data_IF_339075518443
#
_entry.id   IF_339075518443
#
_cell.length_a   1.000
_cell.length_b   1.000
_cell.length_c   1.000
_cell.angle_alpha   90.00
_cell.angle_beta   90.00
_cell.angle_gamma   90.00
#
_symmetry.space_group_name_H-M   'P 1'
#
loop_
_entity.id
_entity.type
_entity.pdbx_description
1 polymer ?
#
# COMPACT_ATOMS: atom_id res chain seq x y z
N UNK A 1 10.99 11.79 -58.75
CA UNK A 1 10.07 11.94 -57.89
C UNK A 1 8.90 12.12 -58.23
N UNK A 2 8.25 11.70 -56.89
CA UNK A 2 6.63 11.59 -56.35
C UNK A 2 5.95 12.57 -55.78
N UNK A 3 4.91 12.80 -55.84
CA UNK A 3 3.92 13.18 -54.51
C UNK A 3 2.94 12.50 -54.36
N UNK A 4 2.79 11.57 -53.00
CA UNK A 4 1.41 11.12 -52.73
C UNK A 4 0.59 11.34 -52.48
N UNK A 5 -0.60 10.95 -53.17
CA UNK A 5 -2.10 12.02 -53.33
C UNK A 5 -3.45 11.09 -52.92
N UNK A 6 -4.34 11.70 -52.85
CA UNK A 6 -5.19 10.92 -51.92
C UNK A 6 -5.89 10.60 -53.00
N UNK A 7 -7.28 9.82 -52.42
CA UNK A 7 -8.67 9.29 -53.46
C UNK A 7 -8.81 9.72 -54.70
N UNK A 8 -8.97 11.64 -54.89
CA UNK A 8 -8.95 12.06 -55.56
C UNK A 8 -8.00 12.82 -56.03
N UNK A 9 -6.91 12.07 -56.16
CA UNK A 9 -5.58 12.56 -56.76
C UNK A 9 -5.04 13.76 -56.18
N UNK A 10 -5.49 14.66 -55.00
CA UNK A 10 -4.81 15.49 -54.27
C UNK A 10 -4.12 15.27 -53.31
N UNK A 11 -3.67 16.48 -52.45
CA UNK A 11 -2.85 16.53 -51.71
C UNK A 11 -3.32 17.38 -50.74
N UNK A 12 -4.59 17.57 -50.29
CA UNK A 12 -5.36 18.64 -49.62
C UNK A 12 -5.65 17.33 -48.19
N UNK A 13 -5.63 16.67 -48.18
CA UNK A 13 -5.75 16.14 -46.91
C UNK A 13 -4.21 15.40 -46.48
N UNK A 14 -3.36 16.43 -46.36
CA UNK A 14 -1.66 15.98 -46.18
C UNK A 14 -2.10 15.23 -44.52
N UNK A 15 -1.13 14.83 -44.20
CA UNK A 15 -0.79 13.83 -43.08
C UNK A 15 -2.10 12.47 -42.55
N UNK A 16 -2.81 12.22 -43.81
CA UNK A 16 -3.79 10.93 -44.06
C UNK A 16 -3.07 10.01 -44.61
N UNK A 17 -3.86 8.47 -44.64
CA UNK A 17 -3.04 7.58 -45.29
C UNK A 17 -4.33 6.87 -46.46
N UNK A 18 -4.06 7.39 -47.85
CA UNK A 18 -4.49 6.21 -48.86
C UNK A 18 -4.01 5.50 -49.64
N UNK A 19 -4.41 4.42 -49.25
CA UNK A 19 -4.02 2.77 -49.57
C UNK A 19 -5.19 1.63 -50.02
N UNK A 20 -4.33 0.72 -50.91
CA UNK A 20 -5.09 -0.75 -51.26
C UNK A 20 -5.41 -1.36 -50.11
N UNK A 21 -5.64 -2.99 -49.97
CA UNK A 21 -5.75 -3.61 -49.16
C UNK A 21 -4.80 -4.35 -49.16
N UNK A 22 -3.24 -3.98 -50.18
CA UNK A 22 -2.20 -4.67 -50.25
C UNK A 22 -1.26 -3.29 -49.90
N UNK A 23 -1.47 -2.25 -48.97
CA UNK A 23 -0.85 -1.32 -48.87
C UNK A 23 -0.14 -0.27 -50.11
N UNK A 24 -0.63 -0.49 -50.99
CA UNK A 24 0.17 0.06 -52.59
C UNK A 24 -0.54 1.39 -52.19
N UNK A 25 -0.07 2.67 -52.85
CA UNK A 25 -0.35 4.30 -52.55
C UNK A 25 -0.25 4.55 -54.07
N UNK A 26 -1.09 5.54 -54.52
CA UNK A 26 -0.95 6.77 -55.52
C UNK A 26 0.04 7.96 -55.46
N UNK A 27 0.60 8.09 -56.71
CA UNK A 27 1.26 8.91 -56.67
C UNK A 27 1.14 10.11 -57.78
N UNK A 28 1.08 11.20 -58.06
CA UNK A 28 1.51 12.22 -58.73
C UNK A 28 2.90 11.93 -59.21
N UNK A 29 3.77 11.70 -60.49
CA UNK A 29 4.67 12.14 -61.00
C UNK A 29 5.11 13.56 -61.69
N UNK A 30 6.09 13.71 -60.90
CA UNK A 30 6.41 15.09 -61.09
C UNK A 30 7.15 15.41 -62.47
N UNK A 31 7.41 14.23 -62.92
CA UNK A 31 7.67 14.66 -64.54
C UNK A 31 7.14 14.24 -65.85
N UNK A 32 5.55 13.83 -65.60
CA UNK A 32 5.02 14.07 -66.43
C UNK A 32 3.85 15.05 -65.96
N UNK A 33 3.81 16.18 -64.67
CA UNK A 33 3.13 17.05 -64.55
C UNK A 33 3.92 18.65 -64.47
N UNK A 34 3.55 19.57 -65.47
CA UNK A 34 4.13 20.88 -65.60
C UNK A 34 4.02 21.49 -63.77
N UNK A 35 4.50 22.36 -63.36
CA UNK A 35 4.06 23.21 -62.31
C UNK A 35 2.79 23.98 -62.83
N UNK A 36 2.67 24.42 -64.07
CA UNK A 36 1.37 25.33 -64.54
C UNK A 36 0.17 24.39 -64.46
N UNK A 37 0.46 22.91 -64.91
CA UNK A 37 -0.87 22.10 -64.99
C UNK A 37 -0.87 21.78 -63.56
N UNK A 38 -0.15 21.82 -62.44
CA UNK A 38 -0.37 21.32 -61.36
C UNK A 38 -1.33 22.34 -60.44
N UNK A 39 -1.56 23.72 -60.93
CA UNK A 39 -1.53 25.02 -59.81
C UNK A 39 -3.15 25.32 -60.78
N UNK A 40 -3.35 24.65 -61.96
CA UNK A 40 -4.08 25.32 -62.66
C UNK A 40 -5.52 23.92 -62.04
N UNK A 41 -4.86 22.70 -61.77
CA UNK A 41 -5.93 22.03 -61.71
C UNK A 41 -6.37 21.28 -60.13
N UNK A 42 -7.62 22.33 -59.87
CA UNK A 42 -8.53 23.05 -59.23
C UNK A 42 -9.69 21.69 -59.52
N UNK A 43 -9.34 20.42 -58.63
CA UNK A 43 -10.54 19.57 -58.31
C UNK A 43 -11.52 18.91 -59.82
N UNK A 44 -11.05 19.18 -60.82
CA UNK A 44 -11.70 18.45 -62.03
C UNK A 44 -11.11 17.64 -62.41
N UNK A 45 -9.57 17.61 -63.07
CA UNK A 45 -8.70 16.99 -63.35
C UNK A 45 -7.62 16.01 -63.09
N UNK A 46 -7.51 16.61 -61.61
CA UNK A 46 -6.45 16.13 -60.77
C UNK A 46 -6.91 14.16 -60.40
N UNK A 47 -7.49 13.44 -61.17
CA UNK A 47 -7.79 12.12 -61.55
C UNK A 47 -6.30 11.56 -62.78
N UNK A 48 -6.66 12.94 -63.81
CA UNK A 48 -5.76 12.03 -64.77
C UNK A 48 -4.32 12.18 -64.58
N UNK A 49 -3.76 13.02 -63.20
CA UNK A 49 -2.44 12.70 -63.12
C UNK A 49 -1.41 12.14 -61.95
N UNK A 50 -2.55 11.49 -61.45
CA UNK A 50 -2.22 10.07 -60.66
C UNK A 50 -1.94 8.73 -60.97
N UNK A 51 -0.87 8.19 -60.61
CA UNK A 51 -0.70 6.97 -61.05
C UNK A 51 -2.09 5.76 -60.42
N UNK A 52 -1.87 4.75 -61.50
CA UNK A 52 -2.12 3.17 -60.72
C UNK A 52 -1.63 3.23 -58.90
N UNK A 53 -2.10 2.41 -58.45
CA UNK A 53 -1.37 1.67 -57.46
C UNK A 53 -0.13 1.27 -57.19
N UNK A 54 1.16 1.91 -56.69
CA UNK A 54 2.37 1.53 -57.15
C UNK A 54 2.58 0.77 -55.44
N UNK A 55 3.31 -0.08 -55.85
CA UNK A 55 4.08 -1.02 -54.07
C UNK A 55 4.95 0.15 -53.82
N UNK A 56 5.19 -0.15 -52.50
CA UNK A 56 6.32 0.27 -51.64
C UNK A 56 7.34 -0.54 -51.08
N UNK A 57 8.64 0.03 -51.57
CA UNK A 57 9.65 -0.86 -51.08
C UNK A 57 9.85 -0.90 -49.60
N UNK A 58 10.28 -1.76 -48.80
CA UNK A 58 10.27 -2.18 -47.49
C UNK A 58 11.63 -2.91 -47.31
N UNK A 59 12.38 -2.67 -45.83
CA UNK A 59 13.40 -3.05 -45.74
C UNK A 59 13.48 -4.77 -45.91
N UNK A 60 12.70 -4.93 -45.24
CA UNK A 60 12.07 -6.62 -44.81
C UNK A 60 10.39 -6.49 -45.20
N UNK A 61 9.96 -8.07 -45.88
CA UNK A 61 9.01 -8.03 -46.91
C UNK A 61 8.52 -9.65 -46.45
N UNK A 62 7.93 -10.32 -45.44
CA UNK A 62 8.17 -11.86 -45.13
C UNK A 62 6.36 -11.88 -44.76
N UNK A 63 5.97 -13.12 -45.11
CA UNK A 63 4.66 -13.54 -44.53
C UNK A 63 3.87 -13.00 -43.07
N UNK A 64 3.32 -11.85 -42.96
CA UNK A 64 3.10 -11.95 -41.44
C UNK A 64 4.34 -11.26 -40.69
N UNK A 65 5.27 -11.16 -41.18
CA UNK A 65 6.35 -10.51 -40.68
C UNK A 65 7.11 -9.58 -41.71
N UNK A 66 7.83 -8.47 -41.26
CA UNK A 66 8.51 -7.34 -41.56
C UNK A 66 8.47 -5.62 -40.90
N UNK A 67 8.91 -5.48 -41.59
CA UNK A 67 8.95 -3.53 -40.94
C UNK A 67 7.83 -2.63 -42.59
N UNK A 68 6.91 -2.29 -41.87
CA UNK A 68 5.50 -2.13 -42.94
C UNK A 68 5.22 -0.21 -42.45
N UNK A 69 5.20 0.68 -43.18
CA UNK A 69 5.08 1.68 -43.11
C UNK A 69 4.41 2.67 -44.70
N UNK A 70 3.46 3.09 -44.12
CA UNK A 70 2.69 3.86 -45.59
C UNK A 70 2.90 5.10 -45.84
N UNK A 71 3.85 5.31 -46.81
CA UNK A 71 3.64 7.34 -46.82
C UNK A 71 2.27 7.54 -46.88
N UNK A 72 2.60 8.65 -46.89
CA UNK A 72 0.94 9.75 -46.52
C UNK A 72 0.88 10.58 -47.48
N UNK A 73 -0.38 10.91 -47.69
CA UNK A 73 -0.58 11.74 -48.53
C UNK A 73 -0.36 13.54 -48.43
N UNK A 74 0.58 13.94 -49.47
CA UNK A 74 1.71 14.95 -49.66
C UNK A 74 3.14 14.65 -48.74
N UNK A 75 3.26 13.14 -48.59
CA UNK A 75 4.86 12.85 -49.07
C UNK A 75 5.22 13.09 -49.99
N UNK A 76 6.34 13.35 -50.20
CA UNK A 76 7.36 13.31 -51.03
C UNK A 76 8.30 12.04 -51.31
N UNK A 77 8.38 11.47 -52.70
CA UNK A 77 8.50 10.05 -52.85
C UNK A 77 9.32 9.76 -54.09
N UNK A 78 10.54 8.41 -54.21
CA UNK A 78 11.14 8.62 -54.82
C UNK A 78 10.49 7.57 -55.63
N UNK A 79 10.40 7.32 -57.10
CA UNK A 79 9.94 6.47 -58.11
C UNK A 79 11.15 5.77 -58.91
N UNK A 80 11.07 4.46 -58.41
CA UNK A 80 11.88 3.79 -59.38
C UNK A 80 11.32 2.48 -60.33
N UNK A 81 11.51 2.30 -61.33
CA UNK A 81 10.92 1.11 -62.51
C UNK A 81 11.84 -0.09 -61.89
N UNK A 82 11.09 -1.34 -61.91
CA UNK A 82 11.52 -2.39 -61.92
C UNK A 82 11.77 -2.63 -63.35
N UNK A 83 12.98 -3.53 -63.41
CA UNK A 83 13.56 -3.92 -64.65
C UNK A 83 13.52 -2.69 -65.46
N UNK A 84 13.98 -1.84 -65.20
CA UNK A 84 14.31 -0.93 -66.38
C UNK A 84 12.80 -0.49 -67.06
N UNK A 85 11.79 -1.04 -66.41
CA UNK A 85 10.37 -0.69 -67.47
C UNK A 85 9.48 0.24 -66.80
N UNK A 86 9.11 1.12 -67.83
CA UNK A 86 8.65 2.32 -67.08
C UNK A 86 7.13 2.07 -66.77
N UNK A 87 6.21 0.97 -67.14
CA UNK A 87 5.22 0.62 -66.64
C UNK A 87 5.00 -0.25 -65.49
N UNK A 88 6.38 -0.53 -64.56
CA UNK A 88 6.42 -1.14 -63.60
C UNK A 88 7.18 -0.05 -62.34
N UNK A 89 6.46 0.62 -62.16
CA UNK A 89 6.78 1.91 -61.39
C UNK A 89 6.45 1.36 -60.03
N UNK A 90 7.31 1.72 -59.04
CA UNK A 90 7.78 1.51 -57.29
C UNK A 90 8.19 2.47 -56.31
N UNK A 91 7.19 2.81 -55.26
CA UNK A 91 7.79 3.80 -54.83
C UNK A 91 8.90 3.21 -54.08
N UNK A 92 10.44 3.65 -53.73
CA UNK A 92 11.63 3.32 -53.10
C UNK A 92 11.87 3.69 -52.04
N UNK A 93 11.41 4.97 -51.88
CA UNK A 93 11.67 5.32 -50.58
C UNK A 93 11.10 7.24 -50.42
N UNK A 94 10.96 7.90 -49.16
CA UNK A 94 10.33 9.15 -49.29
C UNK A 94 11.71 9.87 -48.86
N UNK A 95 11.54 11.29 -49.14
CA UNK A 95 12.67 12.53 -48.80
C UNK A 95 11.89 13.13 -47.75
N UNK A 96 12.57 13.73 -47.01
CA UNK A 96 12.56 14.89 -45.83
C UNK A 96 12.57 16.58 -46.86
N UNK A 97 11.65 16.92 -46.82
CA UNK A 97 11.71 18.87 -48.11
C UNK A 97 11.18 19.53 -46.63
N UNK A 98 10.90 21.18 -47.40
CA UNK A 98 10.82 22.05 -46.85
C UNK A 98 9.33 21.79 -45.60
N UNK A 99 8.41 21.25 -46.50
CA UNK A 99 6.88 20.89 -46.06
C UNK A 99 6.86 19.58 -44.78
N UNK A 100 7.85 19.03 -45.00
CA UNK A 100 7.95 17.59 -44.29
C UNK A 100 9.39 17.74 -43.77
N UNK A 101 9.92 17.97 -42.65
CA UNK A 101 10.64 18.34 -41.88
C UNK A 101 10.79 16.98 -40.87
N UNK A 102 11.95 16.02 -40.69
CA UNK A 102 12.05 15.37 -39.65
C UNK A 102 11.23 15.74 -38.21
N UNK A 103 10.99 15.05 -37.48
CA UNK A 103 10.74 15.17 -35.90
C UNK A 103 12.21 15.63 -35.06
N UNK A 104 13.39 15.15 -35.87
CA UNK A 104 14.37 15.97 -35.21
C UNK A 104 14.98 16.93 -35.70
N UNK A 105 15.13 17.73 -34.52
CA UNK A 105 15.83 19.45 -34.89
C UNK A 105 17.16 18.80 -35.09
N UNK A 106 17.41 19.31 -36.77
CA UNK A 106 18.60 18.77 -36.88
C UNK A 106 20.14 19.87 -36.50
N UNK A 107 19.62 20.79 -36.37
CA UNK A 107 20.47 22.11 -36.03
C UNK A 107 21.52 21.67 -34.60
N UNK A 108 20.05 21.26 -33.58
CA UNK A 108 20.75 20.90 -32.37
C UNK A 108 20.83 19.45 -31.98
N UNK A 109 20.28 18.63 -32.90
CA UNK A 109 20.23 17.01 -32.57
C UNK A 109 20.24 16.06 -33.62
N UNK A 110 21.39 16.62 -33.90
CA UNK A 110 22.13 15.37 -35.13
C UNK A 110 22.68 14.17 -34.62
N UNK A 111 22.71 14.20 -33.76
CA UNK A 111 23.20 12.77 -33.14
C UNK A 111 21.77 12.16 -32.58
N UNK A 112 20.97 12.60 -33.05
CA UNK A 112 19.72 11.55 -32.51
C UNK A 112 19.22 10.80 -33.88
N UNK A 113 19.08 9.44 -33.24
CA UNK A 113 18.02 8.75 -34.31
C UNK A 113 16.40 8.76 -33.94
N UNK A 114 15.74 8.75 -34.79
CA UNK A 114 13.79 8.80 -34.32
C UNK A 114 13.43 7.82 -35.60
N UNK A 115 12.32 6.51 -34.72
CA UNK A 115 11.27 6.36 -35.15
C UNK A 115 10.13 7.03 -34.81
N UNK A 116 9.77 7.41 -35.42
CA UNK A 116 8.36 7.80 -35.27
C UNK A 116 6.79 8.13 -35.93
N UNK A 117 6.13 7.84 -35.51
CA UNK A 117 4.09 8.25 -36.13
C UNK A 117 3.78 8.88 -35.68
N UNK A 118 3.25 9.85 -36.18
CA UNK A 118 2.14 11.21 -36.01
C UNK A 118 0.80 10.89 -35.89
N UNK A 119 0.27 11.39 -35.82
CA UNK A 119 -1.38 11.08 -35.38
C UNK A 119 -1.87 11.34 -37.16
N UNK A 120 -2.74 10.52 -37.49
CA UNK A 120 -3.25 10.75 -38.60
C UNK A 120 -4.34 12.16 -38.50
N UNK A 121 -4.37 12.73 -39.74
CA UNK A 121 -5.45 13.98 -39.46
C UNK A 121 -4.46 15.22 -40.04
N UNK A 122 -5.21 16.23 -41.06
CA UNK A 122 -4.08 17.62 -41.55
C UNK A 122 -3.62 18.51 -40.11
N UNK A 123 -4.36 18.40 -38.72
CA UNK A 123 -3.92 19.24 -37.46
C UNK A 123 -3.72 18.83 -36.75
N UNK A 124 -2.98 17.28 -37.15
CA UNK A 124 -2.83 16.66 -35.55
C UNK A 124 -1.32 16.83 -35.15
N UNK A 125 -1.56 17.03 -33.64
CA UNK A 125 0.32 17.35 -33.60
C UNK A 125 0.41 15.88 -32.76
N UNK A 126 0.04 14.69 -32.26
CA UNK A 126 0.41 13.70 -31.18
C UNK A 126 1.09 12.77 -31.95
N UNK A 127 1.83 12.57 -31.52
CA UNK A 127 3.36 11.66 -31.95
C UNK A 127 3.69 10.26 -31.21
N UNK A 128 3.56 8.77 -31.44
CA UNK A 128 4.58 7.87 -30.81
C UNK A 128 5.41 7.80 -31.46
N UNK A 129 6.83 8.09 -30.74
CA UNK A 129 7.90 8.11 -30.88
C UNK A 129 9.03 6.83 -30.14
N UNK A 130 10.39 6.59 -30.73
CA UNK A 130 11.07 6.09 -30.27
C UNK A 130 12.72 6.69 -30.80
N UNK A 131 13.25 7.20 -29.75
CA UNK A 131 14.08 7.68 -29.86
C UNK A 131 15.63 7.83 -29.35
N UNK A 132 16.42 7.90 -30.18
CA UNK A 132 17.86 7.41 -29.67
C UNK A 132 18.56 8.33 -29.51
N UNK A 133 18.85 8.77 -28.53
CA UNK A 133 20.65 10.07 -28.83
C UNK A 133 21.49 9.42 -28.16
N UNK A 134 22.45 9.56 -29.04
CA UNK A 134 24.09 9.05 -28.86
C UNK A 134 25.14 10.20 -28.70
N UNK A 135 24.74 11.13 -28.03
CA UNK A 135 25.73 12.32 -27.29
C UNK A 135 26.09 11.58 -26.02
N UNK A 136 27.77 12.10 -25.89
CA UNK A 136 28.93 11.49 -25.15
C UNK A 136 27.74 11.91 -23.93
N UNK A 137 27.50 11.32 -22.82
CA UNK A 137 27.39 11.48 -21.51
C UNK A 137 25.65 12.09 -21.06
N UNK A 138 25.30 11.86 -22.30
CA UNK A 138 23.86 11.57 -22.76
C UNK A 138 23.01 11.27 -23.70
N UNK A 139 24.15 9.85 -23.03
CA UNK A 139 23.01 8.60 -24.02
C UNK A 139 21.50 8.83 -23.52
N UNK A 140 20.63 8.31 -24.38
CA UNK A 140 19.40 8.16 -23.97
C UNK A 140 18.59 7.09 -25.05
N UNK A 141 17.80 6.47 -24.72
CA UNK A 141 16.42 5.76 -25.24
C UNK A 141 15.11 6.54 -24.85
N UNK A 142 14.38 7.37 -25.58
CA UNK A 142 13.36 7.68 -25.43
C UNK A 142 12.15 7.23 -26.20
N UNK A 143 10.94 7.03 -25.37
CA UNK A 143 10.22 6.00 -25.87
C UNK A 143 8.64 6.93 -25.32
N UNK A 144 8.30 7.53 -26.14
CA UNK A 144 6.63 8.13 -26.08
C UNK A 144 5.56 7.16 -26.96
N UNK A 145 4.54 6.99 -25.59
CA UNK A 145 3.72 6.86 -26.60
C UNK A 145 2.16 8.10 -26.15
N UNK A 146 1.25 8.44 -27.34
CA UNK A 146 0.87 9.44 -27.42
C UNK A 146 -0.57 9.60 -26.65
N UNK A 147 -1.27 8.51 -26.20
CA UNK A 147 -2.26 7.31 -25.54
C UNK A 147 -1.64 6.35 -24.99
N UNK A 148 -2.19 5.36 -25.45
CA UNK A 148 -1.63 3.96 -24.92
C UNK A 148 -0.50 3.11 -25.09
N UNK A 149 0.20 2.68 -23.84
CA UNK A 149 1.50 1.89 -23.99
C UNK A 149 0.90 0.86 -23.73
N UNK A 150 1.05 -0.55 -24.69
CA UNK A 150 0.77 -1.91 -24.28
C UNK A 150 2.01 -2.98 -24.50
N UNK A 151 2.33 -3.68 -22.97
CA UNK A 151 3.30 -4.60 -23.29
C UNK A 151 2.82 -6.17 -23.06
N UNK A 152 3.10 -7.27 -24.14
CA UNK A 152 3.31 -8.20 -23.76
C UNK A 152 4.84 -9.20 -23.76
N UNK A 153 4.47 -9.70 -22.80
CA UNK A 153 5.63 -11.07 -22.91
C UNK A 153 5.27 -12.40 -22.31
N UNK A 154 5.39 -12.80 -23.35
CA UNK A 154 5.01 -14.18 -23.10
C UNK A 154 5.55 -15.44 -22.09
N UNK A 155 6.81 -14.62 -21.75
CA UNK A 155 7.57 -15.71 -20.76
C UNK A 155 8.22 -15.21 -19.95
N UNK A 156 9.66 -14.41 -20.01
CA UNK A 156 10.33 -13.79 -19.11
C UNK A 156 10.49 -12.43 -19.41
N UNK A 157 10.25 -11.46 -17.91
CA UNK A 157 10.62 -10.44 -18.26
C UNK A 157 11.33 -9.96 -17.04
N UNK A 158 12.84 -9.29 -17.45
CA UNK A 158 13.77 -9.03 -16.48
C UNK A 158 14.67 -7.17 -17.35
N UNK A 159 14.38 -6.59 -15.62
CA UNK A 159 14.51 -5.73 -15.65
C UNK A 159 16.20 -5.11 -14.63
N UNK A 160 17.40 -5.00 -15.30
CA UNK A 160 18.70 -4.59 -14.35
C UNK A 160 18.56 -2.64 -14.82
N UNK A 161 18.50 -1.85 -13.39
CA UNK A 161 19.17 -0.60 -13.57
C UNK A 161 20.26 -0.42 -12.47
N UNK A 162 20.84 0.12 -12.89
CA UNK A 162 22.45 0.19 -12.01
C UNK A 162 22.51 1.37 -11.25
N UNK A 163 21.51 2.54 -11.08
CA UNK A 163 20.99 3.40 -10.61
C UNK A 163 19.80 4.39 -9.99
N UNK A 164 19.45 4.72 -10.64
CA UNK A 164 18.06 5.41 -9.78
C UNK A 164 16.69 4.70 -10.81
N UNK A 165 15.32 4.31 -10.42
CA UNK A 165 14.45 4.20 -10.86
C UNK A 165 13.36 5.22 -10.41
N UNK A 166 12.99 5.56 -11.18
CA UNK A 166 11.80 6.62 -10.71
C UNK A 166 10.21 6.15 -11.52
N UNK A 167 9.33 6.05 -11.02
CA UNK A 167 7.52 5.75 -11.72
C UNK A 167 6.62 6.89 -11.29
N UNK A 168 5.97 7.47 -11.79
CA UNK A 168 5.01 8.58 -11.51
C UNK A 168 3.74 8.02 -11.89
N UNK A 169 2.45 7.20 -11.50
CA UNK A 169 1.40 7.67 -11.93
C UNK A 169 0.19 8.23 -11.41
N UNK A 170 -0.49 9.18 -12.68
CA UNK A 170 -1.43 9.95 -11.67
C UNK A 170 -2.57 9.27 -11.93
N UNK A 171 -2.89 7.93 -12.19
CA UNK A 171 -4.51 7.46 -12.30
C UNK A 171 -3.53 6.53 -10.90
N UNK A 172 -4.81 5.11 -11.31
CA UNK A 172 -4.86 3.97 -10.35
C UNK A 172 -3.42 3.06 -11.37
N UNK A 173 -2.57 2.37 -10.22
CA UNK A 173 -1.19 1.59 -10.45
C UNK A 173 -2.08 0.26 -9.96
N UNK A 174 -2.34 -0.79 -10.48
CA UNK A 174 -2.76 -1.93 -10.19
C UNK A 174 -1.71 -3.42 -11.01
N UNK A 175 -1.40 -4.11 -9.55
CA UNK A 175 -0.23 -5.25 -9.83
C UNK A 175 -0.87 -6.37 -9.26
N UNK A 176 -0.82 -7.26 -10.36
CA UNK A 176 -1.06 -8.82 -9.98
C UNK A 176 -0.29 -10.13 -9.79
N UNK A 177 0.22 -10.52 -9.19
CA UNK A 177 1.24 -11.59 -8.72
C UNK A 177 0.81 -12.85 -8.29
N UNK A 178 0.43 -13.55 -9.08
CA UNK A 178 0.04 -15.37 -9.45
C UNK A 178 0.96 -15.90 -7.93
N UNK A 179 1.96 -16.11 -8.20
CA UNK A 179 2.60 -16.99 -7.38
C UNK A 179 3.44 -16.08 -6.74
N UNK A 180 4.16 -15.42 -6.30
CA UNK A 180 5.14 -14.64 -4.83
C UNK A 180 5.43 -13.76 -5.53
N UNK A 181 5.72 -12.87 -4.66
CA UNK A 181 6.37 -10.98 -5.00
C UNK A 181 7.30 -10.79 -3.69
N UNK A 182 8.22 -10.79 -4.20
CA UNK A 182 9.63 -10.00 -3.52
C UNK A 182 10.07 -9.22 -3.46
N UNK A 183 10.27 -8.43 -2.24
CA UNK A 183 11.03 -6.95 -2.45
C UNK A 183 11.92 -7.20 -1.00
N UNK A 184 13.63 -7.25 -1.75
CA UNK A 184 14.34 -6.30 -0.80
C UNK A 184 15.07 -5.72 -0.93
N UNK A 185 15.09 -4.67 0.18
CA UNK A 185 15.28 -3.16 0.26
C UNK A 185 16.24 -3.17 1.41
N UNK A 186 17.74 -2.96 0.88
CA UNK A 186 18.80 -2.69 1.82
C UNK A 186 18.89 -1.87 2.81
N UNK A 187 18.32 -0.56 2.73
CA UNK A 187 18.35 1.00 3.71
C UNK A 187 16.76 0.91 3.73
N UNK A 188 15.91 1.58 3.29
CA UNK A 188 14.63 2.31 4.00
C UNK A 188 13.60 1.60 2.80
N UNK A 189 12.43 1.87 3.49
CA UNK A 189 11.13 1.82 2.66
C UNK A 189 10.25 2.49 2.90
N UNK A 190 9.66 3.44 2.40
CA UNK A 190 9.09 4.52 2.34
C UNK A 190 7.16 4.13 2.42
N UNK A 191 6.14 4.24 2.87
CA UNK A 191 5.01 4.12 2.73
C UNK A 191 3.92 5.87 3.10
N UNK A 192 3.02 6.40 2.27
CA UNK A 192 2.77 7.11 2.27
C UNK A 192 1.15 7.09 1.63
N UNK A 193 0.25 6.95 2.38
CA UNK A 193 -1.19 6.77 2.07
C UNK A 193 -2.01 7.91 2.48
N UNK A 194 -2.38 8.82 1.73
CA UNK A 194 -3.15 9.44 1.90
C UNK A 194 -4.72 9.45 2.21
N UNK A 195 -5.67 8.18 1.84
CA UNK A 195 -6.76 7.56 2.41
C UNK A 195 -6.82 6.24 3.62
N UNK A 196 -6.93 4.96 2.46
CA UNK A 196 -7.19 3.81 3.06
C UNK A 196 -5.64 3.12 3.06
N UNK A 197 -5.48 2.27 3.90
CA UNK A 197 -4.04 1.78 3.63
C UNK A 197 -4.62 -0.11 4.13
N UNK A 198 -5.39 -0.64 3.28
CA UNK A 198 -5.54 -2.09 3.43
C UNK A 198 -4.35 -3.08 2.87
N UNK A 199 -4.30 -4.18 4.35
CA UNK A 199 -3.75 -5.20 3.89
C UNK A 199 -4.69 -6.73 4.55
N UNK A 200 -4.59 -7.39 3.16
CA UNK A 200 -5.50 -8.56 3.82
C UNK A 200 -4.60 -9.76 3.42
N UNK A 201 -4.54 -10.58 4.37
CA UNK A 201 -3.85 -12.09 4.06
C UNK A 201 -4.89 -13.73 4.79
N UNK A 202 -4.17 -14.30 4.00
CA UNK A 202 -5.44 -15.24 3.90
C UNK A 202 -4.91 -16.30 4.96
N UNK A 203 -3.35 -16.60 5.37
CA UNK A 203 -2.95 -17.74 6.08
C UNK A 203 -2.02 -17.04 7.64
N UNK A 204 -0.75 -16.04 6.80
CA UNK A 204 -0.13 -15.97 7.86
C UNK A 204 0.97 -14.32 7.04
N UNK A 205 0.71 -13.55 8.70
CA UNK A 205 1.25 -12.44 8.33
C UNK A 205 2.09 -12.13 9.58
N UNK A 206 3.68 -12.30 9.09
CA UNK A 206 4.93 -12.25 10.40
C UNK A 206 5.51 -11.05 9.97
N UNK A 207 6.03 -10.64 10.69
CA UNK A 207 6.79 -9.17 11.27
C UNK A 207 7.94 -9.26 12.07
N UNK A 208 8.98 -9.06 11.92
CA UNK A 208 10.32 -8.99 12.51
C UNK A 208 10.98 -7.36 12.31
N UNK A 209 11.58 -7.10 13.41
CA UNK A 209 11.87 -5.66 13.69
C UNK A 209 12.78 -6.00 14.83
N UNK A 210 13.94 -5.55 13.80
CA UNK A 210 15.41 -5.87 15.27
C UNK A 210 15.72 -4.96 15.75
N UNK A 211 14.99 -3.56 16.18
CA UNK A 211 15.27 -2.45 17.09
C UNK A 211 13.80 -1.78 17.46
N UNK A 212 13.41 -1.15 16.66
CA UNK A 212 12.03 -0.87 17.48
C UNK A 212 11.08 -0.51 16.39
N UNK A 213 9.47 -0.91 16.93
CA UNK A 213 8.67 -0.58 16.51
C UNK A 213 7.35 0.54 16.89
N UNK A 214 6.93 1.08 15.88
CA UNK A 214 6.30 2.56 16.87
C UNK A 214 4.93 2.24 16.22
N UNK A 215 3.76 2.01 16.71
CA UNK A 215 2.27 2.38 16.11
C UNK A 215 2.21 3.69 17.26
N UNK A 216 1.47 4.78 16.03
CA UNK A 216 0.94 6.21 16.57
C UNK A 216 -0.87 6.00 15.80
N UNK A 217 -1.34 5.53 16.49
CA UNK A 217 -3.05 5.96 16.03
C UNK A 217 -4.04 7.27 17.05
N UNK A 218 -4.13 8.31 15.84
CA UNK A 218 -4.74 9.09 16.77
C UNK A 218 -6.47 8.90 17.13
N UNK A 219 -7.12 8.20 16.68
CA UNK A 219 -8.47 8.24 16.82
C UNK A 219 -8.54 6.53 17.69
N UNK A 220 -8.75 5.26 16.66
CA UNK A 220 -9.03 4.39 17.18
C UNK A 220 -7.90 3.14 16.49
N UNK A 221 -7.57 2.32 17.66
CA UNK A 221 -7.04 0.90 17.51
C UNK A 221 -8.00 -0.38 17.50
N UNK A 222 -7.96 -0.89 17.13
CA UNK A 222 -8.44 -2.56 16.65
C UNK A 222 -8.39 -3.24 16.52
N UNK A 223 -7.95 -4.18 17.63
CA UNK A 223 -7.30 -5.84 17.76
C UNK A 223 -7.96 -6.57 18.30
N UNK A 224 -8.68 -7.73 16.67
CA UNK A 224 -9.65 -8.51 17.13
C UNK A 224 -8.46 -10.29 17.20
N UNK A 225 -8.16 -10.61 18.24
CA UNK A 225 -8.01 -11.66 17.77
C UNK A 225 -9.07 -13.67 18.23
N UNK A 226 -8.91 -14.20 16.99
CA UNK A 226 -9.78 -15.04 17.09
C UNK A 226 -10.09 -16.48 18.12
N UNK A 227 -8.79 -16.54 19.41
CA UNK A 227 -8.32 -17.78 19.52
C UNK A 227 -7.07 -17.35 20.67
N UNK A 228 -6.10 -17.42 19.99
CA UNK A 228 -4.76 -16.94 21.02
C UNK A 228 -3.99 -15.85 21.21
N UNK A 229 -3.83 -14.93 21.87
CA UNK A 229 -2.79 -13.67 22.09
C UNK A 229 -1.65 -14.09 22.84
N UNK A 230 -0.32 -14.17 23.01
CA UNK A 230 0.75 -14.32 23.54
C UNK A 230 1.04 -13.10 23.35
N UNK A 231 1.67 -12.17 24.73
CA UNK A 231 2.56 -11.30 24.31
C UNK A 231 3.79 -11.64 25.89
N UNK A 232 4.76 -11.33 25.03
CA UNK A 232 6.02 -11.66 26.17
C UNK A 232 6.82 -10.06 26.09
N UNK A 233 6.91 -9.60 27.01
CA UNK A 233 7.83 -7.98 27.31
C UNK A 233 8.91 -8.30 27.68
N UNK A 234 10.17 -8.82 27.73
CA UNK A 234 11.69 -8.59 28.18
C UNK A 234 11.62 -8.45 29.34
N UNK A 235 11.48 -6.96 29.25
CA UNK A 235 11.81 -5.69 30.51
C UNK A 235 10.35 -5.01 30.72
N UNK A 236 10.24 -4.13 30.35
CA UNK A 236 9.24 -3.31 30.85
C UNK A 236 8.16 -3.19 30.18
N UNK A 237 6.24 -2.79 30.85
CA UNK A 237 5.63 -2.78 30.22
C UNK A 237 5.01 -1.38 30.53
N UNK A 238 4.29 -0.49 30.14
CA UNK A 238 3.98 0.45 30.18
C UNK A 238 2.03 0.55 29.85
N UNK A 239 1.67 1.01 30.48
CA UNK A 239 0.04 0.93 30.14
C UNK A 239 -0.68 2.36 30.98
N UNK A 240 -0.87 3.12 30.11
CA UNK A 240 -1.36 4.91 30.51
C UNK A 240 -2.89 4.96 29.45
N UNK A 241 -3.98 4.83 30.59
CA UNK A 241 -5.38 4.82 30.24
C UNK A 241 -5.54 6.22 30.59
N UNK A 242 -6.22 6.93 30.10
CA UNK A 242 -6.65 8.32 30.37
C UNK A 242 -8.51 8.26 31.01
N UNK A 243 -9.21 7.73 30.79
CA UNK A 243 -10.21 7.62 31.25
C UNK A 243 -10.53 5.93 31.64
N UNK A 244 -10.92 4.87 30.84
CA UNK A 244 -11.41 4.07 31.25
C UNK A 244 -11.21 2.52 31.14
N UNK A 245 -10.56 1.82 31.75
CA UNK A 245 -10.14 0.34 31.48
C UNK A 245 -11.21 -0.73 31.97
N UNK A 246 -11.98 -1.45 30.57
CA UNK A 246 -12.84 -2.37 31.00
C UNK A 246 -11.99 -3.78 30.67
N UNK A 247 -11.92 -4.88 31.46
CA UNK A 247 -11.57 -6.25 31.40
C UNK A 247 -12.74 -6.76 31.79
N UNK A 248 -12.86 -7.84 30.69
CA UNK A 248 -14.12 -8.93 31.02
C UNK A 248 -12.97 -10.30 30.63
N UNK A 249 -13.28 -11.06 31.79
CA UNK A 249 -12.45 -12.48 31.34
C UNK A 249 -13.69 -13.74 31.81
N UNK A 250 -13.97 -14.83 30.85
CA UNK A 250 -15.40 -15.58 31.24
C UNK A 250 -15.05 -17.08 31.79
N UNK A 251 -13.67 -16.65 32.07
CA UNK A 251 -13.02 -17.90 32.79
C UNK A 251 -12.31 -17.92 34.05
N UNK A 252 -10.60 -18.09 33.94
CA UNK A 252 -10.10 -18.04 35.02
C UNK A 252 -8.96 -17.00 34.59
N UNK A 253 -8.68 -15.79 35.56
CA UNK A 253 -7.44 -14.85 35.45
C UNK A 253 -6.09 -15.70 36.65
N UNK A 254 -5.14 -15.75 35.97
CA UNK A 254 -4.43 -15.66 37.04
C UNK A 254 -2.91 -14.97 36.50
N UNK A 255 -2.48 -14.54 37.96
CA UNK A 255 -1.35 -13.71 38.04
C UNK A 255 -0.33 -13.59 39.11
N UNK A 256 0.47 -14.09 38.81
CA UNK A 256 1.87 -13.93 39.54
C UNK A 256 2.80 -12.71 39.53
N UNK A 257 3.09 -11.78 40.65
CA UNK A 257 4.18 -11.17 41.00
C UNK A 257 5.04 -11.36 41.88
N UNK A 258 6.53 -11.35 41.53
CA UNK A 258 7.27 -11.80 42.48
C UNK A 258 7.93 -10.92 43.07
N UNK A 259 7.72 -9.45 42.58
CA UNK A 259 7.83 -8.40 43.62
C UNK A 259 6.93 -7.69 44.60
N UNK A 260 6.34 -6.47 44.60
CA UNK A 260 5.36 -6.03 45.20
C UNK A 260 4.53 -5.46 44.18
N UNK A 261 3.14 -5.50 44.65
CA UNK A 261 2.19 -5.20 43.80
C UNK A 261 1.51 -3.85 44.51
N UNK A 262 1.70 -2.52 43.98
CA UNK A 262 0.93 -1.37 44.60
C UNK A 262 -0.33 -1.17 43.97
N UNK A 263 -1.10 -0.64 44.63
CA UNK A 263 -2.45 -0.10 44.25
C UNK A 263 -2.96 0.87 44.65
N UNK A 264 -3.05 1.44 44.27
CA UNK A 264 -3.74 3.18 44.88
C UNK A 264 -5.16 3.63 43.70
N UNK A 265 -6.24 4.12 44.61
CA UNK A 265 -7.56 4.42 44.30
C UNK A 265 -8.24 5.06 44.66
N UNK A 266 -8.32 6.38 44.13
CA UNK A 266 -8.80 7.41 45.01
C UNK A 266 -10.14 7.42 45.06
N UNK A 267 -11.32 6.74 43.89
CA UNK A 267 -12.10 6.58 44.40
C UNK A 267 -12.75 5.17 45.24
N UNK A 268 -13.70 4.50 45.17
CA UNK A 268 -14.20 3.33 45.83
C UNK A 268 -13.27 2.13 45.01
N UNK A 269 -12.88 1.25 45.92
CA UNK A 269 -12.78 -0.37 45.47
C UNK A 269 -13.74 -1.60 46.31
N UNK A 270 -13.66 -1.63 44.80
CA UNK A 270 -14.91 -3.29 45.17
C UNK A 270 -14.43 -4.33 45.08
N UNK A 271 -14.62 -5.23 45.74
CA UNK A 271 -14.51 -6.86 45.40
C UNK A 271 -15.83 -7.68 45.63
N UNK A 272 -16.11 -8.07 44.62
CA UNK A 272 -17.40 -9.24 45.16
C UNK A 272 -16.83 -10.63 44.52
N UNK A 273 -17.25 -11.64 45.40
CA UNK A 273 -17.03 -12.93 45.15
C UNK A 273 -18.10 -14.09 45.38
N UNK A 274 -18.68 -14.58 44.51
CA UNK A 274 -20.19 -15.68 45.04
C UNK A 274 -19.63 -16.36 45.29
N UNK A 275 -17.95 -17.08 45.57
CA UNK A 275 -18.19 -18.33 46.13
C UNK A 275 -16.62 -18.27 47.31
N UNK A 276 -15.96 -17.52 47.36
CA UNK A 276 -15.09 -16.94 48.41
C UNK A 276 -13.89 -16.21 47.79
N UNK A 277 -13.44 -14.82 48.76
CA UNK A 277 -12.17 -14.09 48.79
C UNK A 277 -11.25 -14.87 50.46
N UNK A 278 -9.87 -15.36 49.53
CA UNK A 278 -8.81 -15.92 50.55
C UNK A 278 -7.76 -14.90 50.07
N UNK A 279 -7.26 -14.18 51.27
CA UNK A 279 -5.78 -13.22 51.45
C UNK A 279 -4.96 -14.01 52.94
N UNK A 280 -4.04 -14.46 51.91
CA UNK A 280 -2.97 -15.14 53.19
C UNK A 280 -1.86 -14.27 52.80
N UNK A 281 -0.97 -13.99 54.31
CA UNK A 281 0.13 -13.36 54.03
C UNK A 281 0.92 -14.08 55.45
N UNK A 282 2.22 -14.43 54.76
CA UNK A 282 3.33 -14.86 55.77
C UNK A 282 3.64 -14.08 56.78
N UNK A 283 3.19 -12.82 56.86
CA UNK A 283 3.93 -11.96 58.13
C UNK A 283 2.40 -11.34 58.70
N UNK A 284 1.63 -10.21 58.15
CA UNK A 284 0.93 -9.89 58.48
C UNK A 284 0.13 -9.24 57.52
N UNK A 285 -1.61 -9.29 57.67
CA UNK A 285 -2.88 -8.40 57.43
C UNK A 285 -2.80 -7.14 57.54
N UNK A 286 -2.68 -5.83 57.28
CA UNK A 286 -3.38 -4.61 58.30
C UNK A 286 -4.33 -4.27 57.37
N UNK A 287 -5.41 -4.30 58.00
CA UNK A 287 -6.55 -3.14 57.69
C UNK A 287 -7.04 -2.25 58.28
N UNK A 288 -6.92 -0.73 57.49
CA UNK A 288 -6.92 0.41 58.31
C UNK A 288 -8.36 1.15 57.61
N UNK A 289 -9.31 1.92 58.44
CA UNK A 289 -9.91 2.89 57.94
C UNK A 289 -9.85 4.29 58.80
N UNK A 290 -10.47 5.10 58.44
CA UNK A 290 -10.23 6.68 59.06
C UNK A 290 -11.45 6.61 59.83
N UNK A 291 -12.48 6.33 59.39
CA UNK A 291 -13.61 6.22 60.22
C UNK A 291 -14.56 4.84 60.49
N UNK A 292 -14.38 3.79 59.82
CA UNK A 292 -15.00 2.37 60.38
C UNK A 292 -14.83 1.03 59.71
N UNK A 293 -14.89 -0.33 59.66
CA UNK A 293 -14.42 -1.46 59.66
C UNK A 293 -15.46 -2.05 59.36
N UNK A 294 -16.64 -2.33 59.01
CA UNK A 294 -17.51 -3.07 58.70
C UNK A 294 -18.06 -4.60 58.66
N UNK A 295 -17.62 -5.42 59.60
CA UNK A 295 -17.54 -6.81 59.13
C UNK A 295 -19.01 -7.52 59.06
N UNK A 296 -19.81 -8.34 58.28
CA UNK A 296 -21.29 -8.56 58.49
C UNK A 296 -21.12 -9.88 57.76
N UNK A 297 -21.30 -10.90 58.34
CA UNK A 297 -21.64 -12.52 58.07
C UNK A 297 -22.98 -12.73 58.77
N UNK A 298 -23.73 -12.91 57.42
CA UNK A 298 -25.26 -14.30 57.51
C UNK A 298 -24.99 -15.16 58.31
N UNK A 299 -23.90 -15.96 58.49
CA UNK A 299 -23.95 -17.14 59.24
C UNK A 299 -22.77 -17.27 60.58
N UNK A 300 -21.61 -17.09 60.17
CA UNK A 300 -20.36 -17.37 61.03
C UNK A 300 -19.17 -16.09 60.74
N UNK A 301 -19.26 -15.50 62.43
CA UNK A 301 -18.00 -14.81 61.76
C UNK A 301 -16.64 -15.59 62.94
N UNK A 302 -15.61 -15.81 62.62
CA UNK A 302 -14.48 -16.65 63.57
C UNK A 302 -13.38 -16.11 63.34
N UNK A 303 -12.62 -15.90 64.22
CA UNK A 303 -11.22 -15.29 64.62
C UNK A 303 -10.43 -16.36 64.95
N UNK A 304 -9.08 -16.79 64.54
CA UNK A 304 -8.28 -17.62 65.42
C UNK A 304 -7.09 -16.93 65.85
N UNK A 305 -6.18 -16.88 66.63
CA UNK A 305 -5.01 -16.87 66.47
C UNK A 305 -4.64 -17.53 67.56
N UNK A 306 -2.94 -17.98 67.43
CA UNK A 306 -2.05 -18.93 68.41
C UNK A 306 -1.71 -18.17 69.49
N UNK A 307 -1.10 -17.10 69.64
CA UNK A 307 -0.88 -16.22 70.64
C UNK A 307 -1.48 -15.53 71.62
N UNK A 308 -2.07 -14.32 71.04
CA UNK A 308 -2.39 -13.33 71.39
C UNK A 308 -3.96 -12.58 70.69
N UNK A 309 -5.17 -12.31 70.75
CA UNK A 309 -5.69 -11.62 70.67
C UNK A 309 -5.95 -10.14 71.10
N UNK A 310 -5.66 -9.22 70.85
CA UNK A 310 -5.72 -8.02 71.91
C UNK A 310 -7.13 -6.88 70.87
N UNK A 311 -8.07 -6.74 71.44
CA UNK A 311 -9.38 -5.67 71.14
C UNK A 311 -9.09 -4.29 71.98
N UNK A 312 -8.58 -3.20 71.49
CA UNK A 312 -8.73 -1.65 72.34
C UNK A 312 -9.57 -0.48 71.28
N UNK A 313 -10.62 -0.39 72.52
CA UNK A 313 -11.80 0.96 72.45
C UNK A 313 -12.01 1.34 73.45
N UNK A 314 -12.36 2.46 72.85
CA UNK A 314 -13.22 3.33 74.03
C UNK A 314 -14.33 2.85 75.03
N UNK A 315 -15.28 2.22 73.68
CA UNK A 315 -16.24 1.75 74.39
C UNK A 315 -16.79 0.18 73.60
N UNK A 316 -16.56 -0.53 74.03
CA UNK A 316 -17.32 -2.02 73.66
C UNK A 316 -18.77 -2.04 73.94
N UNK A 317 -19.82 -2.62 72.95
CA UNK A 317 -20.54 -3.02 73.07
C UNK A 317 -20.89 -4.22 72.42
N UNK A 318 -22.05 -5.44 72.97
CA UNK A 318 -22.16 -6.69 72.61
C UNK A 318 -23.05 -7.06 72.80
N UNK A 319 -24.06 -6.95 71.72
CA UNK A 319 -25.55 -7.87 71.39
C UNK A 319 -25.68 -9.32 71.07
N UNK A 320 -26.18 -10.17 72.02
CA UNK A 320 -26.28 -11.44 71.62
C UNK A 320 -27.70 -11.97 72.34
N UNK A 321 -28.25 -12.57 71.46
CA UNK A 321 -29.80 -13.00 71.62
C UNK A 321 -29.55 -14.51 71.99
N UNK A 322 -28.57 -15.16 72.39
CA UNK A 322 -28.75 -16.60 72.66
C UNK A 322 -28.04 -17.11 73.83
N UNK A 323 -26.06 -16.97 73.31
CA UNK A 323 -25.48 -17.85 74.38
C UNK A 323 -24.35 -16.95 73.66
N UNK A 324 -23.73 -16.58 75.14
CA UNK A 324 -22.47 -15.65 75.74
C UNK A 324 -21.61 -16.47 76.14
N UNK A 325 -20.29 -17.51 75.94
CA UNK A 325 -19.64 -18.13 76.28
C UNK A 325 -18.33 -17.62 76.13
N UNK A 326 -17.54 -17.56 77.28
CA UNK A 326 -16.19 -17.67 77.42
C UNK A 326 -15.58 -18.66 78.37
N UNK A 327 -14.30 -19.32 77.36
CA UNK A 327 -13.86 -20.58 78.07
C UNK A 327 -12.62 -20.29 78.05
N UNK A 328 -11.71 -20.03 79.42
CA UNK A 328 -10.56 -20.25 79.76
C UNK A 328 -9.78 -20.93 80.62
N UNK A 329 -8.75 -21.43 79.71
CA UNK A 329 -8.16 -22.93 80.36
C UNK A 329 -7.39 -22.26 81.89
N UNK A 330 -7.02 -21.43 82.04
CA UNK A 330 -6.24 -20.33 83.31
C UNK A 330 -6.90 -19.75 84.18
N UNK A 331 -7.11 -18.24 83.69
CA UNK A 331 -8.46 -17.97 84.00
C UNK A 331 -9.00 -16.75 83.40
N UNK A 332 -9.91 -16.38 83.86
CA UNK A 332 -10.62 -15.18 82.78
C UNK A 332 -10.35 -13.89 84.44
N UNK A 333 -9.76 -12.60 83.79
CA UNK A 333 -9.79 -11.21 84.49
C UNK A 333 -10.54 -10.26 84.18
N UNK A 334 -11.38 -9.94 84.77
CA UNK A 334 -12.25 -8.70 84.33
C UNK A 334 -11.83 -7.53 85.38
N UNK A 335 -10.85 -6.46 84.72
CA UNK A 335 -10.22 -4.89 85.19
C UNK A 335 -11.10 -3.55 84.58
N UNK A 336 -11.05 -3.49 85.92
CA UNK A 336 -11.78 -1.73 85.72
C UNK A 336 -11.00 -0.71 86.59
N UNK A 337 -10.67 -0.29 85.97
CA UNK A 337 -10.08 1.00 87.18
C UNK A 337 -8.60 -0.53 88.15
N UNK A 338 -9.00 0.35 89.17
CA UNK A 338 -7.98 -0.46 90.11
C UNK A 338 -8.31 -1.66 90.63
N UNK A 339 -10.16 -1.81 90.32
CA UNK A 339 -10.59 -2.88 90.85
C UNK A 339 -10.45 -4.34 89.82
N UNK A 340 -10.55 -5.33 90.30
CA UNK A 340 -9.93 -6.69 89.40
C UNK A 340 -10.57 -7.84 90.03
N UNK A 341 -11.83 -8.43 88.87
CA UNK A 341 -12.46 -9.58 89.35
C UNK A 341 -11.83 -10.76 88.43
N UNK A 342 -10.86 -11.89 89.20
CA UNK A 342 -10.34 -12.97 88.44
C UNK A 342 -11.38 -13.84 88.79
N UNK A 343 -11.57 -14.82 87.61
CA UNK A 343 -12.14 -15.98 87.77
C UNK A 343 -11.29 -17.26 87.39
N UNK A 344 -10.65 -17.75 88.89
CA UNK A 344 -9.70 -18.75 88.32
C UNK A 344 -10.40 -20.38 87.99
N UNK A 345 -9.74 -21.48 87.36
CA UNK A 345 -10.07 -22.34 87.18
C UNK A 345 -10.20 -23.37 88.78
N UNK A 346 -11.15 -23.78 88.69
CA UNK A 346 -11.77 -24.40 90.07
C UNK A 346 -11.89 -25.88 89.53
N UNK A 347 -11.03 -26.91 90.04
CA UNK A 347 -11.15 -28.15 90.10
C UNK A 347 -11.76 -28.60 91.53
N UNK A 348 -13.34 -29.14 91.22
CA UNK A 348 -13.75 -29.69 92.18
C UNK A 348 -13.81 -31.46 92.41
N UNK A 349 -12.84 -32.12 93.35
CA UNK A 349 -12.46 -33.63 93.40
C UNK A 349 -14.07 -33.87 93.66
#
# INVERSE_FOLDING_TARGET
LGLVVGQDGLNSQTNTIHTDSYGRVKVRLNAFSTQEQIDKDDTINASYHKSAYLRVITPIASNSSGFFAIPRVGDEVIISFLQNDIDNPVVSGSLYNASNMPLVNVDNNYHQTSLSSKTIGANETGINEITLSNLKNKEQIYVKAEKDYDELVNNDFSQTILNDKSSQVHGSYTERVKKAHIQTIDLAKNVNVGGEYLTTVGLSKDTVVGVSNTLNVAVDDTTRVGQDRHEFVGNDKFVEIKSNLNTTIHNDETKEIKGTKEQNIDGSYKLNSQKGINEFSNEHIVLQANNYIDINAKSNFTTKTAAQHTEMADSKYSEIETTYEVNAKNEIIHQVGSTKVTINAVSYT
#
